data_IF_206184897612
#
_entry.id   IF_206184897612
#
_cell.length_a   1.000
_cell.length_b   1.000
_cell.length_c   1.000
_cell.angle_alpha   90.00
_cell.angle_beta   90.00
_cell.angle_gamma   90.00
#
_symmetry.space_group_name_H-M   'P 1'
#
loop_
_entity.id
_entity.type
_entity.pdbx_description
1 polymer ?
#
# COMPACT_ATOMS: atom_id res chain seq x y z
N UNK A 1 12.94 14.88 -16.03
CA UNK A 1 11.83 14.32 -17.25
C UNK A 1 12.20 12.91 -18.21
N UNK A 2 11.92 11.47 -17.36
CA UNK A 2 10.51 11.25 -17.21
C UNK A 2 10.59 10.81 -15.51
N UNK A 3 9.22 12.06 -14.86
CA UNK A 3 9.07 11.36 -13.13
C UNK A 3 7.88 10.15 -13.06
N UNK A 4 8.04 9.43 -13.90
CA UNK A 4 6.68 7.87 -13.96
C UNK A 4 7.49 6.76 -13.41
N UNK A 5 7.96 6.49 -12.38
CA UNK A 5 8.34 5.38 -11.87
C UNK A 5 7.46 4.29 -11.49
N UNK A 6 7.69 3.46 -12.89
CA UNK A 6 6.72 2.55 -12.70
C UNK A 6 7.06 0.87 -11.87
N UNK A 7 6.72 0.62 -10.45
CA UNK A 7 7.46 -0.32 -10.43
C UNK A 7 6.84 -2.06 -10.84
N UNK A 8 8.30 -2.49 -10.83
CA UNK A 8 7.97 -3.78 -11.55
C UNK A 8 7.06 -4.88 -10.45
N UNK A 9 5.83 -6.06 -11.53
CA UNK A 9 5.54 -6.77 -10.77
C UNK A 9 4.33 -6.51 -9.67
N UNK A 10 4.47 -6.93 -8.53
CA UNK A 10 3.79 -6.66 -7.16
C UNK A 10 4.39 -5.65 -6.49
N UNK A 11 5.58 -4.77 -6.98
CA UNK A 11 5.76 -3.75 -5.91
C UNK A 11 5.16 -2.27 -5.81
N UNK A 12 5.05 -1.58 -4.50
CA UNK A 12 4.17 -0.75 -4.69
C UNK A 12 5.05 0.57 -4.56
N UNK A 13 5.41 1.71 -4.73
CA UNK A 13 6.22 2.62 -4.40
C UNK A 13 5.03 3.70 -3.57
N UNK A 14 5.82 4.11 -2.47
CA UNK A 14 5.21 4.95 -1.77
C UNK A 14 6.14 6.09 -0.74
N UNK A 15 5.42 7.35 -1.11
CA UNK A 15 6.13 8.51 -0.21
C UNK A 15 5.73 8.47 1.23
N UNK A 16 6.38 8.64 1.95
CA UNK A 16 6.31 8.44 3.98
C UNK A 16 6.00 10.31 3.96
N UNK A 17 4.90 9.92 4.69
CA UNK A 17 4.30 11.44 5.24
C UNK A 17 4.96 11.88 6.74
N UNK A 18 5.48 12.68 6.60
CA UNK A 18 6.05 13.57 7.91
C UNK A 18 4.89 14.32 8.51
N UNK A 19 4.90 13.55 9.65
CA UNK A 19 3.62 13.79 10.74
C UNK A 19 4.23 15.24 11.43
N UNK A 20 2.72 16.07 11.60
CA UNK A 20 3.37 17.39 12.48
C UNK A 20 3.91 17.11 13.84
N UNK A 21 4.89 17.77 13.77
CA UNK A 21 5.69 17.45 15.62
C UNK A 21 4.41 18.57 16.44
N UNK A 22 3.51 19.02 16.58
CA UNK A 22 2.51 19.75 16.82
C UNK A 22 1.53 19.26 16.78
N UNK A 23 0.76 18.49 17.56
CA UNK A 23 -0.56 18.38 17.80
C UNK A 23 -1.52 19.97 18.33
N UNK A 24 -2.47 19.68 17.83
CA UNK A 24 -4.02 21.06 17.90
C UNK A 24 -3.83 21.72 19.36
N UNK A 25 -3.59 21.00 20.05
CA UNK A 25 -3.43 20.98 21.78
C UNK A 25 -1.91 22.29 22.24
N UNK A 26 -0.72 21.97 21.57
CA UNK A 26 0.37 22.74 22.10
C UNK A 26 1.50 22.08 22.96
N UNK A 27 0.77 20.89 23.21
CA UNK A 27 1.65 19.90 23.95
C UNK A 27 2.52 18.87 23.18
N UNK A 28 3.82 19.46 23.09
CA UNK A 28 5.01 18.56 22.52
C UNK A 28 5.28 16.95 23.17
N UNK A 29 4.77 16.59 22.56
CA UNK A 29 5.04 15.12 22.59
C UNK A 29 5.94 14.51 22.46
N UNK A 30 6.47 13.73 23.62
CA UNK A 30 7.74 13.57 23.80
C UNK A 30 8.43 12.42 22.53
N UNK A 31 9.57 12.16 21.91
CA UNK A 31 9.77 11.48 20.38
C UNK A 31 9.92 10.31 21.17
N UNK A 32 9.48 9.51 22.14
CA UNK A 32 8.94 8.05 22.17
C UNK A 32 7.45 7.95 21.56
N UNK A 33 6.83 8.54 20.94
CA UNK A 33 5.25 8.53 20.53
C UNK A 33 5.71 7.78 19.03
N UNK A 34 5.18 6.75 19.30
CA UNK A 34 4.97 5.18 17.70
C UNK A 34 4.84 6.51 16.76
N UNK A 35 6.40 6.85 15.59
CA UNK A 35 5.83 7.45 14.44
C UNK A 35 4.78 6.31 13.68
N UNK A 36 3.75 6.70 13.51
CA UNK A 36 3.02 6.15 12.78
C UNK A 36 3.14 6.24 11.19
N UNK A 37 3.99 5.40 10.67
CA UNK A 37 4.69 5.34 9.41
C UNK A 37 3.57 5.39 8.50
N UNK A 38 2.91 6.45 8.19
CA UNK A 38 1.92 6.76 7.58
C UNK A 38 2.41 6.93 6.23
N UNK A 39 1.86 6.09 5.17
CA UNK A 39 3.07 7.04 3.61
C UNK A 39 1.46 6.79 2.80
N UNK A 40 2.16 7.70 1.78
CA UNK A 40 0.91 7.64 0.51
C UNK A 40 1.35 7.20 -0.87
N UNK A 41 0.85 6.65 -1.44
CA UNK A 41 0.91 5.23 -2.90
C UNK A 41 0.72 6.47 -3.90
N UNK A 42 1.70 5.93 -4.24
CA UNK A 42 2.59 7.23 -5.94
C UNK A 42 2.07 5.94 -7.60
N UNK A 43 2.36 4.87 -6.75
CA UNK A 43 2.35 3.92 -7.75
C UNK A 43 2.59 2.59 -7.64
N UNK A 44 1.53 2.04 -8.04
CA UNK A 44 1.28 0.14 -8.00
C UNK A 44 1.96 -0.13 -9.56
N UNK A 45 2.23 -1.49 -8.76
CA UNK A 45 2.85 -2.18 -9.66
C UNK A 45 1.41 -2.98 -10.85
N UNK A 46 1.77 -3.59 -11.77
CA UNK A 46 0.72 -4.77 -12.53
C UNK A 46 0.25 -5.76 -11.91
N UNK A 47 0.76 -6.08 -10.83
CA UNK A 47 0.67 -7.35 -9.53
C UNK A 47 1.67 -8.86 -10.08
N UNK A 48 0.85 -9.60 -9.60
CA UNK A 48 1.23 -10.77 -9.49
C UNK A 48 0.92 -11.24 -10.64
N UNK A 49 1.71 -13.10 -10.97
CA UNK A 49 1.21 -13.44 -11.96
C UNK A 49 0.60 -15.21 -11.81
N UNK A 50 -0.36 -15.68 -11.53
CA UNK A 50 -0.35 -17.20 -10.92
C UNK A 50 0.16 -18.23 -11.92
N UNK A 51 0.35 -18.87 -11.32
CA UNK A 51 0.59 -20.34 -12.93
C UNK A 51 0.08 -20.76 -14.15
N UNK A 52 -1.15 -19.87 -13.69
CA UNK A 52 -2.15 -20.55 -14.95
C UNK A 52 -1.77 -18.72 -15.80
N UNK A 53 -0.99 -17.76 -15.49
CA UNK A 53 -0.82 -17.00 -16.10
C UNK A 53 -1.88 -15.48 -16.07
N UNK A 54 -3.17 -16.10 -15.11
CA UNK A 54 -3.86 -15.36 -14.52
C UNK A 54 -3.32 -13.86 -13.89
N UNK A 55 -3.54 -12.75 -14.21
CA UNK A 55 -2.88 -11.32 -13.58
C UNK A 55 -3.68 -11.40 -12.31
N UNK A 56 -3.45 -11.02 -10.97
CA UNK A 56 -3.21 -10.95 -9.86
C UNK A 56 -3.60 -9.02 -9.39
N UNK A 57 -4.75 -8.26 -9.33
CA UNK A 57 -4.47 -7.12 -9.40
C UNK A 57 -4.16 -6.88 -8.05
N UNK A 58 -3.15 -5.52 -7.68
CA UNK A 58 -3.12 -5.26 -6.58
C UNK A 58 -4.00 -4.88 -5.88
N UNK A 59 -4.44 -4.98 -4.26
CA UNK A 59 -5.59 -4.34 -3.84
C UNK A 59 -5.62 -2.62 -3.53
N UNK A 60 -4.37 -1.74 -3.36
CA UNK A 60 -4.12 -0.29 -3.33
C UNK A 60 -4.35 0.62 -4.64
N UNK A 61 -4.96 1.53 -4.68
CA UNK A 61 -5.15 2.56 -5.59
C UNK A 61 -3.75 3.27 -5.56
N UNK A 62 -3.48 4.09 -6.37
CA UNK A 62 -2.92 5.38 -6.58
C UNK A 62 -3.52 6.59 -5.73
N UNK A 63 -2.62 7.02 -4.72
CA UNK A 63 -2.88 8.34 -3.74
C UNK A 63 -3.99 7.51 -2.46
N UNK A 64 -3.90 6.62 -2.22
CA UNK A 64 -4.44 5.70 -0.93
C UNK A 64 -3.26 6.35 -0.26
N UNK A 65 -3.92 5.90 1.54
CA UNK A 65 -2.41 6.23 2.62
C UNK A 65 -3.03 4.85 3.47
N UNK A 66 -1.35 4.52 3.40
CA UNK A 66 -1.10 3.11 3.78
C UNK A 66 -0.60 3.12 4.88
N UNK A 67 -0.49 2.51 6.01
CA UNK A 67 0.58 2.04 6.96
C UNK A 67 1.23 1.10 7.15
N UNK A 68 2.74 1.44 6.74
CA UNK A 68 3.95 0.38 6.90
C UNK A 68 4.83 0.42 7.76
N UNK A 69 5.00 -1.43 7.80
CA UNK A 69 5.68 -1.61 8.99
C UNK A 69 7.18 -0.67 9.14
N UNK A 70 7.81 -0.48 10.60
CA UNK A 70 9.07 -0.10 10.47
C UNK A 70 10.33 -0.85 9.86
N UNK A 71 9.68 -1.55 9.61
CA UNK A 71 11.18 -2.74 8.87
C UNK A 71 10.71 -3.28 7.28
N UNK A 72 11.28 -3.01 6.04
CA UNK A 72 11.33 -3.83 5.25
C UNK A 72 11.67 -2.75 4.02
N UNK A 73 11.40 -3.35 2.41
CA UNK A 73 11.29 -2.07 1.59
C UNK A 73 12.61 -2.08 1.24
N UNK A 74 13.00 -1.28 0.24
CA UNK A 74 13.99 -0.68 -0.84
C UNK A 74 14.15 0.85 -0.61
N UNK A 75 14.55 1.18 -0.06
CA UNK A 75 14.59 2.58 -0.32
C UNK A 75 14.93 3.88 -1.84
N UNK A 76 14.11 4.02 -2.52
CA UNK A 76 14.98 4.72 -3.59
C UNK A 76 14.86 6.32 -3.68
N UNK A 77 15.91 7.20 -3.81
CA UNK A 77 16.19 8.33 -3.57
C UNK A 77 16.34 8.73 -5.08
N UNK A 78 15.01 9.31 -5.34
CA UNK A 78 14.64 10.78 -6.15
C UNK A 78 14.61 11.94 -6.59
N UNK A 79 14.93 12.88 -7.06
CA UNK A 79 15.07 14.09 -7.03
C UNK A 79 14.25 14.80 -5.85
N UNK A 80 15.15 14.73 -4.55
CA UNK A 80 15.01 15.27 -3.73
C UNK A 80 13.67 14.49 -2.14
N UNK A 81 13.48 13.90 -2.94
CA UNK A 81 11.95 13.08 -2.58
C UNK A 81 12.63 11.31 -1.96
N UNK A 82 12.17 11.15 -0.75
CA UNK A 82 12.75 9.72 0.09
C UNK A 82 11.33 8.69 -0.68
N UNK A 83 11.75 7.72 -1.28
CA UNK A 83 10.72 7.18 -1.58
C UNK A 83 10.52 5.76 -1.08
N UNK A 84 9.94 4.92 -0.66
CA UNK A 84 10.07 3.48 0.33
C UNK A 84 9.38 2.70 -1.29
N UNK A 85 9.97 1.37 -1.54
CA UNK A 85 9.52 0.63 -2.34
C UNK A 85 8.90 -0.82 -1.22
N UNK A 86 7.53 -1.42 -1.21
CA UNK A 86 7.67 -2.72 -0.63
C UNK A 86 6.73 -3.58 -1.51
N UNK A 87 7.16 -4.99 -1.48
CA UNK A 87 6.62 -5.85 -2.10
C UNK A 87 4.89 -6.06 -1.06
N UNK A 88 3.82 -5.91 -2.44
CA UNK A 88 2.56 -6.57 -1.64
C UNK A 88 2.83 -7.70 -1.70
N UNK A 89 2.08 -8.05 -0.25
CA UNK A 89 2.01 -9.41 -0.07
C UNK A 89 0.46 -9.43 -0.12
N UNK A 90 0.37 -10.34 -1.15
CA UNK A 90 -1.19 -10.78 -1.83
C UNK A 90 -1.57 -11.87 -0.82
N UNK A 91 -2.24 -11.33 0.10
CA UNK A 91 -3.02 -12.79 1.15
C UNK A 91 -3.94 -13.24 0.14
N UNK A 92 -4.11 -14.48 -0.58
CA UNK A 92 -4.64 -14.80 -2.01
C UNK A 92 -5.91 -15.67 -1.48
N UNK A 93 -5.91 -16.16 -0.22
CA UNK A 93 -6.39 -17.26 0.25
C UNK A 93 -7.77 -17.42 0.46
N UNK A 94 -8.04 -16.06 0.24
CA UNK A 94 -9.42 -15.71 1.70
C UNK A 94 -10.75 -15.54 0.71
N UNK A 95 -10.50 -14.57 -0.66
CA UNK A 95 -11.54 -14.02 -1.68
C UNK A 95 -12.57 -14.61 -2.58
N UNK A 96 -11.59 -15.91 -2.36
CA UNK A 96 -12.09 -16.86 -3.94
C UNK A 96 -13.16 -17.52 -3.78
N UNK A 97 -13.34 -17.77 -2.25
CA UNK A 97 -14.28 -19.22 -1.24
C UNK A 97 -15.28 -18.86 -1.47
N UNK A 98 -16.04 -17.31 -0.97
CA UNK A 98 -16.73 -16.97 0.24
C UNK A 98 -18.27 -16.35 -0.88
N UNK A 99 -17.99 -16.27 -2.09
CA UNK A 99 -18.95 -15.65 -3.20
C UNK A 99 -19.68 -16.37 -3.68
N UNK A 100 -20.15 -17.71 -3.85
CA UNK A 100 -20.84 -18.09 -4.58
C UNK A 100 -22.61 -18.36 -3.68
N UNK A 101 -22.20 -18.05 -2.62
CA UNK A 101 -23.15 -19.20 -1.58
C UNK A 101 -24.22 -17.81 -1.26
N UNK A 102 -24.05 -16.16 -1.21
CA UNK A 102 -24.73 -15.53 -0.89
C UNK A 102 -25.57 -14.74 -2.04
N UNK A 103 -25.23 -15.18 -3.44
CA UNK A 103 -26.11 -14.51 -4.70
C UNK A 103 -27.66 -15.34 -4.60
N UNK A 104 -27.66 -16.55 -4.22
CA UNK A 104 -28.61 -17.36 -4.10
C UNK A 104 -30.01 -16.76 -3.50
N UNK A 105 -29.63 -16.54 -2.16
CA UNK A 105 -30.48 -16.13 -1.64
C UNK A 105 -31.49 -15.07 -1.23
N UNK A 106 -30.94 -14.35 -1.99
CA UNK A 106 -31.32 -13.07 -2.69
C UNK A 106 -32.60 -13.45 -3.92
N UNK A 107 -32.70 -14.19 -4.11
CA UNK A 107 -33.38 -14.42 -5.68
C UNK A 107 -35.05 -15.32 -5.62
N UNK A 108 -35.03 -15.54 -4.23
CA UNK A 108 -35.93 -15.73 -4.03
C UNK A 108 -37.34 -15.71 -2.87
N UNK A 109 -37.06 -14.12 -2.31
CA UNK A 109 -37.65 -13.67 -1.64
C UNK A 109 -38.48 -12.04 -2.54
#
# INVERSE_FOLDING_TARGET
MAKRLIPSLNRVLVEKLLQPKKSAGGILLPETTKQLNAAKVIAVGPGDRDRDGKLIPVSLNEGDTVLLPEYGGTEVKLAEKEYVTFIHYINLSICSFVFPFLFLLVVIL
#
